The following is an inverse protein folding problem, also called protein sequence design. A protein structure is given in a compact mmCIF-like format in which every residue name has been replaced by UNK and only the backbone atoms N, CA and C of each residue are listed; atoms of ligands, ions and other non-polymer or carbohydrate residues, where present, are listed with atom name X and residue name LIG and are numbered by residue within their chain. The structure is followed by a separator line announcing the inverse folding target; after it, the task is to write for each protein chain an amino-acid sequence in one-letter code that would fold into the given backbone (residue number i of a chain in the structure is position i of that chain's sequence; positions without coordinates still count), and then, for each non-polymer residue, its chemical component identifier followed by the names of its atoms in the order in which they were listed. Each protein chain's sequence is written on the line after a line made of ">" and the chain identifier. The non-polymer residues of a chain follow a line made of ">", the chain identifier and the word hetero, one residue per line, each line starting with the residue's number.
data_IF_522004330260
#
_entry.id   IF_522004330260
#
_cell.length_a   1.000
_cell.length_b   1.000
_cell.length_c   1.000
_cell.angle_alpha   90.00
_cell.angle_beta   90.00
_cell.angle_gamma   90.00
#
_symmetry.space_group_name_H-M   'P 1'
#
loop_
_entity.id
_entity.type
_entity.pdbx_description
1 polymer ?
#
# COMPACT_ATOMS: atom_id res chain seq x y z
N UNK A 1 32.15 2.72 -33.12
CA UNK A 1 31.52 1.72 -31.59
C UNK A 1 29.81 1.68 -32.06
N UNK A 2 28.84 0.75 -32.49
CA UNK A 2 27.78 0.84 -32.48
C UNK A 2 26.74 1.15 -31.37
N UNK A 3 25.94 1.81 -31.51
CA UNK A 3 24.21 1.75 -30.83
C UNK A 3 24.30 1.22 -29.43
N UNK A 4 23.44 1.87 -28.85
CA UNK A 4 21.57 1.97 -29.00
C UNK A 4 20.87 2.85 -28.08
N UNK A 5 20.00 2.94 -29.08
CA UNK A 5 18.99 4.16 -28.55
C UNK A 5 17.97 3.48 -26.99
N UNK A 6 17.64 4.16 -25.90
CA UNK A 6 16.26 3.50 -25.57
C UNK A 6 15.74 4.68 -25.62
N UNK A 7 14.20 3.76 -26.17
CA UNK A 7 13.01 4.33 -26.21
C UNK A 7 12.41 4.63 -25.25
N UNK A 8 11.84 5.25 -24.88
CA UNK A 8 10.24 5.76 -23.74
C UNK A 8 9.10 5.39 -24.64
N UNK A 9 8.82 4.53 -23.92
CA UNK A 9 7.38 3.93 -24.38
C UNK A 9 5.94 4.54 -23.78
N UNK A 10 5.50 5.19 -24.03
CA UNK A 10 4.42 6.53 -24.07
C UNK A 10 2.90 5.42 -23.61
N UNK A 11 2.72 4.86 -22.97
CA UNK A 11 1.63 3.91 -22.72
C UNK A 11 0.44 5.09 -22.28
N UNK A 12 -0.23 4.79 -24.28
CA UNK A 12 -1.46 5.69 -23.75
C UNK A 12 -2.99 4.92 -24.02
N UNK A 13 -3.38 4.76 -23.13
CA UNK A 13 -4.62 4.05 -22.78
C UNK A 13 -5.97 4.22 -23.25
N UNK A 14 -6.12 3.94 -24.31
CA UNK A 14 -7.27 4.65 -25.14
C UNK A 14 -8.75 3.66 -24.62
N UNK A 15 -9.50 4.42 -23.56
CA UNK A 15 -10.40 3.93 -23.10
C UNK A 15 -11.68 4.51 -24.18
N UNK A 16 -12.01 3.21 -24.56
CA UNK A 16 -13.32 3.36 -25.88
C UNK A 16 -14.80 3.57 -25.16
N UNK A 17 -14.82 4.49 -25.01
CA UNK A 17 -16.56 4.55 -23.94
C UNK A 17 -17.39 4.37 -25.09
N UNK A 18 -18.19 3.33 -25.01
CA UNK A 18 -19.15 3.03 -25.72
C UNK A 18 -20.31 3.64 -24.95
N UNK A 19 -21.15 4.60 -25.81
CA UNK A 19 -22.58 4.88 -25.36
C UNK A 19 -23.54 4.11 -25.26
N UNK A 20 -24.44 3.70 -24.18
CA UNK A 20 -25.70 2.86 -23.89
C UNK A 20 -26.70 3.94 -23.23
N UNK A 21 -27.83 4.64 -24.28
CA UNK A 21 -28.80 5.24 -23.90
C UNK A 21 -29.27 4.68 -23.27
N UNK A 22 -30.05 5.08 -21.76
CA UNK A 22 -31.17 5.07 -21.25
C UNK A 22 -31.65 5.87 -20.07
N UNK A 23 -33.17 6.13 -20.11
CA UNK A 23 -33.41 7.41 -19.51
C UNK A 23 -33.51 8.25 -18.18
N UNK A 24 -33.38 8.91 -17.83
CA UNK A 24 -34.17 9.25 -16.51
C UNK A 24 -34.09 8.84 -15.29
N UNK A 25 -33.27 9.79 -14.81
CA UNK A 25 -34.22 11.05 -13.61
C UNK A 25 -32.71 11.90 -12.76
N UNK A 26 -33.33 13.00 -12.85
CA UNK A 26 -32.63 13.97 -12.38
C UNK A 26 -32.96 13.98 -10.69
N UNK A 27 -31.92 13.69 -10.15
CA UNK A 27 -31.35 13.89 -9.07
C UNK A 27 -30.00 14.60 -8.70
N UNK A 28 -29.96 15.76 -8.27
CA UNK A 28 -28.62 16.50 -7.84
C UNK A 28 -27.78 15.68 -6.87
N UNK A 29 -26.03 16.25 -6.69
CA UNK A 29 -25.71 16.18 -6.34
C UNK A 29 -24.28 15.38 -6.30
N UNK A 30 -22.82 16.27 -5.85
CA UNK A 30 -21.47 16.32 -5.98
C UNK A 30 -21.03 15.21 -5.26
N UNK A 31 -21.50 14.01 -6.48
CA UNK A 31 -20.64 12.47 -6.38
C UNK A 31 -19.67 12.43 -7.79
N UNK A 32 -19.39 13.47 -8.36
CA UNK A 32 -18.40 13.09 -9.56
C UNK A 32 -16.97 12.66 -9.66
N UNK A 33 -16.81 13.19 -8.22
CA UNK A 33 -14.97 12.83 -8.22
C UNK A 33 -15.29 11.83 -7.10
N UNK A 34 -16.11 10.79 -6.53
CA UNK A 34 -16.07 9.67 -6.06
C UNK A 34 -15.67 8.34 -6.97
N UNK A 35 -14.49 7.88 -6.87
CA UNK A 35 -14.34 6.19 -7.30
C UNK A 35 -15.53 5.58 -7.30
N UNK A 36 -16.23 5.09 -8.51
CA UNK A 36 -17.54 3.76 -8.28
C UNK A 36 -16.54 2.70 -7.05
N UNK A 37 -17.32 1.74 -6.92
CA UNK A 37 -17.01 0.82 -6.26
C UNK A 37 -15.99 -0.36 -6.76
N UNK A 38 -16.04 0.25 -8.04
CA UNK A 38 -15.23 -1.38 -9.00
C UNK A 38 -14.02 -0.80 -8.87
N UNK A 39 -13.29 0.90 -9.10
CA UNK A 39 -12.65 1.38 -8.85
C UNK A 39 -12.11 1.33 -7.96
N UNK A 40 -12.59 1.90 -6.72
CA UNK A 40 -12.13 1.43 -5.37
C UNK A 40 -11.48 0.45 -4.98
N UNK A 41 -11.81 -0.66 -5.73
CA UNK A 41 -11.73 -2.22 -5.29
C UNK A 41 -10.70 -2.65 -6.11
N UNK A 42 -10.72 -1.92 -7.20
CA UNK A 42 -9.45 -2.53 -7.56
C UNK A 42 -7.95 -1.51 -7.67
N UNK A 43 -8.09 -0.06 -7.24
CA UNK A 43 -7.08 0.89 -6.55
C UNK A 43 -6.72 0.20 -5.35
N UNK A 44 -7.54 -0.48 -4.17
CA UNK A 44 -7.34 -0.86 -2.90
C UNK A 44 -6.56 -2.51 -3.20
N UNK A 45 -7.22 -3.03 -4.20
CA UNK A 45 -6.29 -4.23 -4.39
C UNK A 45 -4.62 -3.98 -4.90
N UNK A 46 -4.80 -2.90 -5.90
CA UNK A 46 -2.74 -2.85 -6.29
C UNK A 46 -2.29 -2.39 -4.74
N UNK A 47 -2.73 -1.05 -3.78
CA UNK A 47 -2.48 -1.24 -3.02
C UNK A 47 -2.20 -2.24 -1.96
N UNK A 48 -3.18 -3.01 -1.44
CA UNK A 48 -2.56 -3.96 -0.65
C UNK A 48 -1.76 -5.00 -1.08
N UNK A 49 -1.74 -5.15 -2.84
CA UNK A 49 -0.85 -6.32 -3.01
C UNK A 49 0.97 -5.59 -3.13
N UNK A 50 1.01 -4.21 -3.23
CA UNK A 50 1.90 -3.16 -3.02
C UNK A 50 2.71 -3.86 -1.00
N UNK A 51 2.04 -3.37 -0.11
CA UNK A 51 1.77 -3.43 1.09
C UNK A 51 2.42 -4.73 1.07
N UNK A 52 1.62 -5.91 0.64
CA UNK A 52 2.31 -7.68 1.24
C UNK A 52 3.55 -7.93 0.55
N UNK A 53 3.75 -6.92 -0.45
CA UNK A 53 5.42 -7.06 -0.88
C UNK A 53 6.60 -6.02 -0.24
N UNK A 54 6.27 -5.18 -0.31
CA UNK A 54 6.83 -4.35 1.12
C UNK A 54 7.15 -4.93 2.27
N UNK A 55 5.94 -5.27 2.44
CA UNK A 55 6.26 -5.85 4.03
C UNK A 55 7.30 -7.12 3.59
N UNK A 56 7.48 -7.99 2.87
CA UNK A 56 8.40 -9.23 2.53
C UNK A 56 9.79 -8.70 2.51
N UNK A 57 9.63 -7.21 1.93
CA UNK A 57 11.47 -6.48 1.96
C UNK A 57 11.47 -6.57 3.15
N UNK A 58 10.81 -6.07 4.06
CA UNK A 58 10.78 -5.28 5.29
C UNK A 58 10.84 -6.88 6.25
N UNK A 59 10.88 -8.04 6.01
CA UNK A 59 10.94 -8.58 6.44
C UNK A 59 12.35 -9.62 6.28
N UNK A 60 13.04 -9.16 5.18
CA UNK A 60 14.66 -9.56 4.62
C UNK A 60 15.51 -8.61 6.20
N UNK A 61 14.92 -7.52 6.49
CA UNK A 61 15.75 -6.30 7.14
C UNK A 61 16.49 -7.13 8.72
N UNK A 62 15.16 -8.42 8.61
CA UNK A 62 15.58 -9.14 9.98
C UNK A 62 16.73 -9.80 9.37
N UNK A 63 17.22 -10.22 7.99
CA UNK A 63 18.02 -11.19 7.90
C UNK A 63 19.04 -10.80 7.32
N UNK A 64 19.37 -9.39 7.34
CA UNK A 64 20.51 -9.12 7.19
C UNK A 64 22.23 -9.49 7.96
N UNK A 65 22.87 -9.59 7.42
CA UNK A 65 24.30 -9.56 8.07
C UNK A 65 24.94 -8.52 8.78
N UNK A 66 24.60 -7.44 8.41
CA UNK A 66 24.78 -5.73 8.73
C UNK A 66 24.18 -4.97 8.59
N UNK A 67 24.43 -3.59 9.29
CA UNK A 67 23.81 -2.46 8.87
C UNK A 67 24.32 -1.93 8.19
N UNK A 68 25.25 -2.12 6.99
CA UNK A 68 25.96 -1.55 5.94
C UNK A 68 24.78 -2.24 4.70
N UNK A 69 24.48 -3.25 4.87
CA UNK A 69 23.50 -3.72 3.86
C UNK A 69 21.93 -3.08 3.92
N UNK A 70 21.70 -3.32 5.30
CA UNK A 70 20.61 -2.59 5.93
C UNK A 70 19.76 -1.68 5.33
N UNK A 71 21.18 -0.77 5.42
CA UNK A 71 20.85 1.04 5.33
C UNK A 71 20.45 1.03 4.34
N UNK A 72 20.53 1.07 2.38
CA UNK A 72 19.65 0.66 1.58
C UNK A 72 18.51 0.51 1.31
N UNK A 73 18.10 -0.65 2.51
CA UNK A 73 17.21 -1.81 2.02
C UNK A 73 15.88 -0.99 2.94
N UNK A 74 16.44 -0.53 4.17
CA UNK A 74 15.17 0.19 4.91
C UNK A 74 14.97 1.58 4.00
N UNK A 75 16.16 2.17 3.74
CA UNK A 75 16.08 3.49 2.88
C UNK A 75 14.82 3.28 1.77
N UNK A 76 14.70 2.49 1.26
CA UNK A 76 13.52 2.06 0.26
C UNK A 76 12.56 1.55 0.36
N UNK A 77 12.05 0.98 1.30
CA UNK A 77 11.35 0.45 1.95
C UNK A 77 10.45 1.70 2.74
N UNK A 78 10.97 2.10 3.58
CA UNK A 78 10.51 3.44 3.52
C UNK A 78 9.58 4.27 2.58
N UNK A 79 10.42 4.92 1.90
CA UNK A 79 9.99 5.82 0.60
C UNK A 79 8.70 4.93 0.47
N UNK A 80 8.60 3.54 -0.37
CA UNK A 80 7.52 2.78 -0.49
C UNK A 80 6.31 2.86 0.08
N UNK A 81 6.44 2.85 1.63
CA UNK A 81 6.05 2.56 2.68
C UNK A 81 4.70 4.22 2.56
N UNK A 82 5.65 5.66 2.65
CA UNK A 82 5.34 6.82 2.74
C UNK A 82 4.14 6.72 1.09
N UNK A 83 4.79 6.53 0.36
CA UNK A 83 4.18 6.11 -0.83
C UNK A 83 2.91 5.99 -0.62
N UNK A 84 2.40 4.73 -0.26
CA UNK A 84 1.55 3.80 0.00
C UNK A 84 0.76 4.96 1.15
N UNK A 85 1.23 5.38 2.19
CA UNK A 85 0.14 6.47 3.04
C UNK A 85 -0.62 7.60 2.68
N UNK A 86 0.34 8.35 1.51
CA UNK A 86 0.09 9.04 0.77
C UNK A 86 -1.11 8.90 -0.49
N UNK A 87 -1.05 7.56 -0.72
CA UNK A 87 -2.11 7.03 -1.71
C UNK A 87 -3.54 6.70 -0.90
N UNK A 88 -3.56 6.26 0.12
CA UNK A 88 -4.40 5.98 1.20
C UNK A 88 -5.20 7.13 1.34
N UNK A 89 -4.42 8.21 1.43
CA UNK A 89 -5.08 9.12 2.08
C UNK A 89 -5.47 10.26 0.62
N UNK A 90 -5.10 10.41 0.09
CA UNK A 90 -5.42 10.74 -1.80
C UNK A 90 -7.02 10.09 -1.89
N UNK A 91 -7.36 8.59 -1.60
CA UNK A 91 -8.42 7.98 -2.14
C UNK A 91 -9.71 8.37 -1.01
N UNK A 92 -10.48 8.63 -1.47
CA UNK A 92 -12.03 9.37 -0.91
C UNK A 92 -12.66 7.48 -0.76
N UNK A 93 -12.60 6.85 0.87
CA UNK A 93 -13.60 5.85 0.51
C UNK A 93 -14.61 6.01 0.49
N UNK A 94 -15.69 4.80 0.09
CA UNK A 94 -17.21 5.00 0.31
C UNK A 94 -17.78 4.85 1.51
N UNK A 95 -18.79 5.42 2.05
CA UNK A 95 -19.02 5.65 3.68
C UNK A 95 -19.53 4.36 4.15
N UNK A 96 -19.94 3.05 3.36
CA UNK A 96 -19.77 1.91 3.72
C UNK A 96 -18.31 1.42 4.39
N UNK A 97 -17.11 1.49 3.64
CA UNK A 97 -16.04 1.02 4.06
C UNK A 97 -15.31 2.21 4.55
N UNK A 98 -15.63 2.94 5.12
CA UNK A 98 -14.40 4.40 5.52
C UNK A 98 -14.06 4.42 6.51
N UNK A 99 -14.55 4.06 7.35
CA UNK A 99 -14.42 2.99 9.27
C UNK A 99 -12.87 2.29 8.32
N UNK A 100 -13.09 1.02 7.87
CA UNK A 100 -11.83 0.56 7.69
C UNK A 100 -11.15 0.73 6.72
N UNK A 101 -11.38 1.67 6.17
CA UNK A 101 -10.29 2.48 5.32
C UNK A 101 -9.70 3.31 5.84
N UNK A 102 -10.05 4.02 6.96
CA UNK A 102 -9.44 5.07 8.17
C UNK A 102 -8.09 4.45 9.06
N UNK A 103 -9.31 2.96 9.45
CA UNK A 103 -8.07 2.29 10.47
C UNK A 103 -7.09 1.48 9.25
N UNK A 104 -6.61 1.34 7.99
CA UNK A 104 -6.04 0.85 6.94
C UNK A 104 -4.67 2.10 7.06
N UNK A 105 -5.90 2.89 6.84
CA UNK A 105 -4.34 4.25 6.50
C UNK A 105 -3.84 4.64 7.60
N UNK A 106 -4.09 4.69 9.01
CA UNK A 106 -3.79 4.42 10.37
C UNK A 106 -2.60 3.51 10.61
N UNK A 107 -3.17 2.30 10.58
CA UNK A 107 -1.97 1.20 10.44
C UNK A 107 -0.54 1.19 9.67
N UNK A 108 -1.24 1.88 8.19
CA UNK A 108 0.08 2.34 7.47
C UNK A 108 0.60 3.39 7.63
N UNK A 109 0.43 4.37 8.41
CA UNK A 109 1.14 5.48 8.70
C UNK A 109 1.78 5.06 10.01
N UNK A 110 1.27 4.35 10.88
CA UNK A 110 2.41 3.51 12.18
C UNK A 110 3.17 2.75 11.66
N UNK A 111 3.12 2.20 10.61
CA UNK A 111 3.96 0.89 9.90
C UNK A 111 5.31 2.02 9.20
N UNK A 112 5.23 2.83 8.60
CA UNK A 112 5.83 4.20 8.03
C UNK A 112 6.71 4.83 9.21
N UNK A 113 5.66 5.42 10.03
CA UNK A 113 6.67 5.62 11.15
C UNK A 113 7.68 4.81 11.88
N UNK A 114 7.17 3.57 12.01
CA UNK A 114 8.20 2.99 12.86
C UNK A 114 9.70 2.60 11.77
N UNK A 115 9.06 2.31 10.28
CA UNK A 115 10.86 2.31 9.44
C UNK A 115 11.20 2.96 9.38
N UNK A 116 10.74 4.37 9.62
CA UNK A 116 11.52 5.86 9.95
C UNK A 116 12.38 5.48 11.08
N UNK A 117 11.92 5.46 11.94
CA UNK A 117 12.24 5.18 13.18
C UNK A 117 13.83 4.23 13.20
N UNK A 118 12.86 3.25 12.80
CA UNK A 118 14.31 2.01 12.18
C UNK A 118 15.01 2.34 11.53
N UNK A 119 15.31 3.16 10.08
CA UNK A 119 16.42 3.87 9.29
C UNK A 119 16.54 4.59 10.24
N UNK A 120 16.71 5.51 11.59
CA UNK A 120 17.02 6.60 12.08
C UNK A 120 17.92 5.97 12.71
N UNK A 121 17.99 4.34 13.44
CA UNK A 121 18.35 3.53 14.05
C UNK A 121 19.77 3.04 13.38
N UNK A 122 19.26 2.33 12.17
CA UNK A 122 20.87 1.83 10.74
C UNK A 122 21.61 3.08 11.03
N UNK A 123 21.13 4.51 10.74
CA UNK A 123 21.79 5.65 10.39
C UNK A 123 22.72 6.05 11.93
N UNK A 124 22.37 5.63 12.83
CA UNK A 124 23.15 5.95 14.00
C UNK A 124 23.76 4.28 14.59
N UNK A 125 23.98 3.39 13.94
CA UNK A 125 24.61 2.27 13.78
C UNK A 125 24.14 1.37 15.33
N UNK A 126 23.17 1.83 15.63
CA UNK A 126 22.35 1.30 16.92
C UNK A 126 21.51 0.22 16.22
N UNK A 127 22.05 -1.02 16.25
CA UNK A 127 21.88 -2.36 15.77
C UNK A 127 20.58 -2.93 16.99
N UNK A 128 20.67 -2.42 18.12
CA UNK A 128 19.98 -3.24 19.30
C UNK A 128 18.48 -2.47 19.53
N UNK A 129 18.70 -0.94 19.17
CA UNK A 129 17.10 -0.17 18.51
C UNK A 129 17.08 -1.04 17.96
N UNK A 130 17.51 -1.05 16.54
CA UNK A 130 16.55 -1.94 15.00
C UNK A 130 15.92 -3.54 15.33
N UNK A 131 16.92 -4.16 16.18
CA UNK A 131 16.22 -5.79 16.10
C UNK A 131 15.28 -5.29 17.47
N UNK A 132 14.98 -4.54 18.17
CA UNK A 132 13.83 -4.56 19.03
C UNK A 132 12.54 -3.93 18.76
N UNK A 133 12.48 -2.71 17.30
CA UNK A 133 11.60 -1.75 16.94
C UNK A 133 10.93 -3.25 16.22
N UNK A 134 11.63 -3.46 15.30
CA UNK A 134 11.75 -4.11 13.50
C UNK A 134 10.55 -5.31 14.14
N UNK A 135 11.12 -6.46 14.49
CA UNK A 135 10.62 -7.86 14.75
C UNK A 135 9.28 -7.91 15.30
N UNK A 136 8.86 -7.23 16.48
CA UNK A 136 7.68 -7.65 17.21
C UNK A 136 6.15 -6.50 16.34
N UNK A 137 6.91 -5.45 15.99
CA UNK A 137 6.32 -4.38 15.51
C UNK A 137 5.74 -5.01 14.08
N UNK A 138 6.20 -5.67 12.99
CA UNK A 138 6.26 -6.05 11.88
C UNK A 138 5.17 -7.60 12.00
N UNK A 139 5.39 -8.08 13.21
CA UNK A 139 4.38 -8.90 13.29
C UNK A 139 3.07 -9.05 13.67
N UNK A 140 3.10 -8.14 14.50
CA UNK A 140 1.50 -6.67 15.07
C UNK A 140 1.10 -6.07 13.83
N UNK A 141 2.34 -5.47 13.19
CA UNK A 141 1.57 -4.73 11.52
C UNK A 141 0.86 -5.75 10.78
N UNK A 142 1.77 -6.74 10.27
CA UNK A 142 0.90 -7.82 9.65
C UNK A 142 -0.39 -8.46 10.10
N UNK A 143 -0.70 -8.73 11.21
CA UNK A 143 -1.64 -8.94 12.21
C UNK A 143 -3.15 -8.02 12.04
N UNK A 144 -2.67 -6.85 12.27
CA UNK A 144 -3.29 -5.80 12.19
C UNK A 144 -4.21 -5.28 10.71
N UNK A 145 -3.36 -5.72 9.75
CA UNK A 145 -3.58 -5.78 7.93
C UNK A 145 -4.04 -6.91 7.34
N UNK A 146 -4.04 -7.88 8.19
CA UNK A 146 -4.87 -8.89 7.72
C UNK A 146 -6.27 -8.71 8.57
N UNK A 147 -6.31 -7.93 9.79
CA UNK A 147 -7.55 -7.88 10.27
C UNK A 147 -8.73 -7.30 9.45
N UNK A 148 -7.61 -5.77 9.19
CA UNK A 148 -8.01 -4.83 8.08
C UNK A 148 -8.65 -5.37 6.57
N UNK A 149 -8.00 -6.50 6.07
CA UNK A 149 -8.49 -6.72 4.45
C UNK A 149 -9.71 -7.66 5.28
N UNK A 150 -9.76 -8.70 5.81
CA UNK A 150 -10.79 -9.11 5.86
C UNK A 150 -12.16 -8.37 6.76
N UNK A 151 -11.88 -7.19 7.00
CA UNK A 151 -13.03 -5.89 7.14
C UNK A 151 -13.15 -5.54 6.18
N UNK A 152 -13.10 -5.17 4.94
CA UNK A 152 -13.22 -5.07 4.04
C UNK A 152 -13.49 -6.22 2.68
N UNK A 153 -13.11 -7.39 3.30
CA UNK A 153 -14.30 -9.09 2.39
C UNK A 153 -15.52 -8.62 3.10
N UNK A 154 -15.48 -8.53 4.29
CA UNK A 154 -16.90 -8.31 5.16
C UNK A 154 -17.97 -7.59 4.51
N UNK A 155 -17.72 -6.65 4.21
CA UNK A 155 -18.39 -5.69 3.66
C UNK A 155 -18.71 -6.03 2.10
N UNK A 156 -18.21 -6.90 1.30
CA UNK A 156 -18.37 -6.62 0.04
C UNK A 156 -17.42 -6.68 -0.57
N UNK A 157 -16.03 -5.74 -0.38
CA UNK A 157 -14.78 -5.78 -1.04
C UNK A 157 -14.17 -6.57 -0.95
N UNK A 158 -14.11 -7.37 -2.32
CA UNK A 158 -13.12 -8.51 -1.86
C UNK A 158 -11.61 -8.24 -2.42
N UNK A 159 -10.77 -7.69 -1.39
CA UNK A 159 -9.12 -6.88 -2.20
C UNK A 159 -8.03 -8.38 -1.94
N UNK A 160 -8.65 -9.66 -2.33
CA UNK A 160 -7.52 -10.65 -2.47
C UNK A 160 -6.61 -10.78 -1.32
N UNK A 161 -6.65 -11.20 -0.43
CA UNK A 161 -5.92 -11.76 0.55
C UNK A 161 -5.67 -13.08 0.13
N UNK A 162 -4.45 -12.95 -0.99
CA UNK A 162 -3.72 -14.04 -1.22
C UNK A 162 -3.69 -15.41 -0.22
N UNK A 163 -4.22 -16.16 -0.68
CA UNK A 163 -3.94 -17.95 0.52
C UNK A 163 -1.70 -17.82 1.00
N UNK A 164 -1.86 -17.98 1.96
CA UNK A 164 -0.72 -18.37 2.48
C UNK A 164 -0.23 -19.40 2.16
N UNK A 165 1.09 -19.21 1.23
CA UNK A 165 2.19 -20.50 0.73
C UNK A 165 2.55 -21.24 2.23
N UNK A 166 2.74 -22.87 1.95
CA UNK A 166 2.97 -23.35 2.98
C UNK A 166 4.45 -22.43 3.88
#
# INVERSE_FOLDING_TARGET
>A
MRSARLAVVALAVAVSVTAGAASGCSETDDLSDRLTKAQYVLEMKALVARVQRESRLAAELLSVDSLAEAAPVIGEVVEQFDEIVARLEEIEPPEEVATVHNALASAMSSASDLLTDAKGAVESDDIASLLLLLAPQLADFREQFRGIVSGYEAQGYELGAEPQAP
#
